data_IF_713295734507
#
_entry.id   IF_713295734507
#
_cell.length_a   1.000
_cell.length_b   1.000
_cell.length_c   1.000
_cell.angle_alpha   90.00
_cell.angle_beta   90.00
_cell.angle_gamma   90.00
#
_symmetry.space_group_name_H-M   'P 1'
#
loop_
_entity.id
_entity.type
_entity.pdbx_description
1 polymer ?
#
# COMPACT_ATOMS: atom_id res chain seq x y z
N UNK A 1 1.16 -7.41 4.20
CA UNK A 1 1.27 -6.39 5.46
C UNK A 1 -0.29 -5.92 5.23
N UNK A 2 -1.13 -5.91 6.72
CA UNK A 2 -2.12 -5.27 6.08
C UNK A 2 -2.32 -3.84 6.89
N UNK A 3 -2.93 -3.18 5.66
CA UNK A 3 -3.64 -1.51 6.14
C UNK A 3 -4.97 -1.81 6.52
N UNK A 4 -5.12 -1.02 7.63
CA UNK A 4 -6.55 -1.05 8.52
C UNK A 4 -6.99 0.70 8.60
N UNK A 5 -8.20 1.11 8.27
CA UNK A 5 -8.19 2.07 8.35
C UNK A 5 -9.75 2.31 9.69
N UNK A 6 -9.43 3.00 10.73
CA UNK A 6 -10.13 3.38 11.91
C UNK A 6 -11.41 3.62 11.67
N UNK A 7 -12.64 4.04 12.46
CA UNK A 7 -13.45 4.49 12.45
C UNK A 7 -13.31 5.83 13.10
N UNK A 8 -13.24 6.93 12.76
CA UNK A 8 -12.63 8.06 13.35
C UNK A 8 -11.49 8.75 12.24
N UNK A 9 -10.66 8.14 11.55
CA UNK A 9 -9.59 8.75 10.70
C UNK A 9 -10.34 10.25 9.91
N UNK A 10 -9.79 11.07 9.83
CA UNK A 10 -10.28 11.90 9.20
C UNK A 10 -9.86 11.75 7.58
N UNK A 11 -10.38 11.36 6.63
CA UNK A 11 -10.38 11.01 5.59
C UNK A 11 -11.33 12.06 4.51
N UNK A 12 -11.11 13.66 5.37
CA UNK A 12 -11.45 14.60 4.30
C UNK A 12 -10.65 14.81 2.97
N UNK A 13 -11.29 14.88 2.14
CA UNK A 13 -10.53 15.27 0.33
C UNK A 13 -9.44 16.53 0.34
N UNK A 14 -9.35 17.12 1.74
CA UNK A 14 -8.48 18.11 2.09
C UNK A 14 -7.20 17.53 1.88
N UNK A 15 -6.98 16.65 2.75
CA UNK A 15 -5.54 15.73 3.61
C UNK A 15 -5.71 14.32 3.01
N UNK A 16 -4.73 13.78 2.10
CA UNK A 16 -4.80 12.67 1.53
C UNK A 16 -3.87 11.72 3.37
N UNK A 17 -4.80 10.63 3.40
CA UNK A 17 -4.23 9.48 3.73
C UNK A 17 -3.26 9.07 3.51
N UNK A 18 -1.78 9.22 4.07
CA UNK A 18 -0.77 8.56 3.17
C UNK A 18 0.06 7.66 4.33
N UNK A 19 0.73 6.75 4.05
CA UNK A 19 1.46 5.64 4.66
C UNK A 19 2.74 5.28 3.97
N UNK A 20 4.09 5.70 4.54
CA UNK A 20 4.84 4.86 3.76
C UNK A 20 5.65 3.45 4.35
N UNK A 21 5.92 2.60 3.22
CA UNK A 21 5.95 1.56 3.16
C UNK A 21 7.47 0.73 2.78
N UNK A 22 7.96 -0.30 3.06
CA UNK A 22 9.62 -0.44 2.50
C UNK A 22 9.51 -1.83 1.97
N UNK A 23 10.37 -1.88 0.97
CA UNK A 23 10.28 -3.35 0.30
C UNK A 23 11.71 -3.56 0.04
N UNK A 24 12.06 -4.87 0.28
CA UNK A 24 13.60 -5.32 -0.03
C UNK A 24 13.73 -5.98 -1.60
N UNK A 25 14.47 -6.19 -2.05
CA UNK A 25 15.10 -6.39 -3.65
C UNK A 25 16.51 -7.39 -3.32
N UNK A 26 16.47 -8.37 -3.35
CA UNK A 26 17.68 -8.70 -4.13
C UNK A 26 18.71 -8.06 -4.89
N UNK A 27 20.02 -7.75 -4.26
CA UNK A 27 20.73 -6.82 -5.16
C UNK A 27 21.17 -7.25 -5.73
N UNK A 28 21.07 -8.59 -6.88
CA UNK A 28 21.79 -9.81 -8.03
C UNK A 28 20.14 -9.94 -8.47
N UNK A 29 19.24 -9.99 -8.15
CA UNK A 29 17.33 -10.03 -8.40
C UNK A 29 17.68 -9.42 -10.31
N UNK A 30 16.86 -10.37 -10.59
CA UNK A 30 16.42 -9.59 -11.58
C UNK A 30 15.38 -8.14 -11.44
N UNK A 31 15.77 -7.39 -12.67
CA UNK A 31 14.86 -6.16 -12.53
C UNK A 31 13.46 -7.31 -12.51
N UNK A 32 12.67 -6.76 -11.90
CA UNK A 32 11.24 -6.72 -11.29
C UNK A 32 10.08 -5.71 -11.45
N UNK A 33 8.73 -6.09 -11.16
CA UNK A 33 7.73 -5.04 -10.90
C UNK A 33 8.00 -5.44 -9.49
N UNK A 34 7.54 -4.38 -8.52
CA UNK A 34 7.24 -5.00 -6.66
C UNK A 34 5.90 -6.04 -6.90
N UNK A 35 6.20 -6.11 -5.46
CA UNK A 35 4.85 -7.04 -5.83
C UNK A 35 2.71 -6.08 -5.68
N UNK A 36 2.16 -6.40 -5.88
CA UNK A 36 0.77 -5.46 -5.97
C UNK A 36 0.80 -5.18 -4.52
N UNK A 37 0.48 -3.98 -4.07
CA UNK A 37 -0.23 -3.61 -3.17
C UNK A 37 -1.67 -3.98 -3.01
N UNK A 38 -2.21 -4.73 -1.53
CA UNK A 38 -3.53 -5.65 -1.21
C UNK A 38 -3.60 -4.58 -0.32
N UNK A 39 -4.63 -3.62 -0.60
CA UNK A 39 -5.67 -3.04 0.15
C UNK A 39 -6.78 -3.83 0.67
N UNK A 40 -7.36 -3.97 1.94
CA UNK A 40 -8.35 -4.55 2.78
C UNK A 40 -8.96 -3.75 3.58
N UNK A 41 -10.03 -4.47 3.49
CA UNK A 41 -11.04 -3.46 4.65
C UNK A 41 -11.77 -5.00 5.75
N UNK A 42 -12.14 -4.07 6.94
CA UNK A 42 -13.15 -4.71 7.56
C UNK A 42 -14.10 -3.59 8.06
N UNK A 43 -15.42 -4.42 8.85
CA UNK A 43 -16.18 -3.66 9.37
C UNK A 43 -16.22 -4.21 11.37
N UNK A 44 -15.14 -5.01 11.35
CA UNK A 44 -15.49 -5.46 12.82
C UNK A 44 -14.24 -4.22 13.86
N UNK A 45 -15.28 -3.87 14.49
CA UNK A 45 -14.24 -3.03 15.81
C UNK A 45 -13.89 -4.02 17.17
N UNK A 46 -12.77 -4.18 17.73
CA UNK A 46 -11.94 -3.84 17.67
C UNK A 46 -11.51 -4.14 15.85
N UNK A 47 -10.16 -3.77 15.22
CA UNK A 47 -9.81 -4.28 14.41
C UNK A 47 -9.02 -5.72 14.62
N UNK A 48 -9.43 -6.75 14.00
CA UNK A 48 -8.43 -8.05 14.68
C UNK A 48 -7.25 -8.02 13.83
N UNK A 49 -6.40 -8.39 15.11
CA UNK A 49 -5.15 -8.61 15.25
C UNK A 49 -4.56 -9.63 14.37
N UNK A 50 -5.28 -10.70 13.92
CA UNK A 50 -5.08 -12.10 13.71
C UNK A 50 -6.03 -11.83 12.36
N UNK A 51 -4.83 -12.65 11.05
CA UNK A 51 -5.58 -12.67 9.40
C UNK A 51 -7.04 -13.42 9.86
N UNK A 52 -8.32 -12.99 9.58
CA UNK A 52 -9.78 -13.18 10.03
C UNK A 52 -10.37 -13.43 8.54
N UNK A 53 -10.70 -14.12 7.43
CA UNK A 53 -11.09 -13.91 5.88
C UNK A 53 -12.33 -13.88 5.86
N UNK A 54 -13.54 -14.34 7.19
CA UNK A 54 -14.93 -14.05 7.57
C UNK A 54 -14.66 -12.54 7.58
N UNK A 55 -14.28 -11.86 8.16
CA UNK A 55 -14.34 -10.48 8.13
C UNK A 55 -13.41 -9.48 7.90
N UNK A 56 -12.06 -9.85 7.12
CA UNK A 56 -11.53 -9.18 6.46
C UNK A 56 -11.38 -9.63 5.16
N UNK A 57 -11.72 -8.42 3.97
CA UNK A 57 -11.92 -8.85 3.02
C UNK A 57 -10.96 -7.78 2.08
N UNK A 58 -10.74 -8.37 0.91
CA UNK A 58 -10.05 -7.45 -0.09
C UNK A 58 -10.86 -6.36 -0.63
N UNK A 59 -10.28 -5.32 -0.90
CA UNK A 59 -11.23 -3.87 -1.15
C UNK A 59 -10.33 -3.87 -2.56
N UNK A 60 -9.28 -3.46 -3.02
CA UNK A 60 -8.67 -4.07 -4.23
C UNK A 60 -6.85 -4.43 -3.91
N UNK A 61 -6.40 -4.73 -4.82
CA UNK A 61 -4.73 -4.76 -5.03
C UNK A 61 -4.58 -3.51 -6.47
N UNK A 62 -3.41 -2.96 -6.04
CA UNK A 62 -3.05 -1.77 -6.67
C UNK A 62 -1.68 -2.58 -7.40
N UNK A 63 -1.65 -2.29 -8.96
CA UNK A 63 0.13 -2.99 -9.81
C UNK A 63 -0.06 -1.52 -9.99
N UNK A 64 2.04 -1.72 -9.85
CA UNK A 64 2.63 -0.88 -10.18
C UNK A 64 3.02 -1.25 -11.86
N UNK A 65 3.28 -0.20 -12.14
CA UNK A 65 3.26 0.34 -13.71
C UNK A 65 5.13 0.36 -14.22
N UNK A 66 5.44 -0.10 -13.17
CA UNK A 66 7.46 0.58 -13.19
C UNK A 66 8.15 -0.40 -12.70
N UNK A 67 8.57 -1.15 -13.30
CA UNK A 67 9.92 -1.96 -13.37
C UNK A 67 10.47 -1.69 -12.99
N UNK A 68 11.30 -2.33 -11.36
CA UNK A 68 12.26 -1.72 -10.84
C UNK A 68 13.96 -2.00 -10.85
N UNK A 69 14.72 -1.76 -11.17
CA UNK A 69 16.41 -2.17 -11.19
C UNK A 69 16.82 -2.09 -9.49
N UNK A 70 16.83 -3.61 -8.92
CA UNK A 70 17.76 -3.60 -7.48
C UNK A 70 18.69 -2.68 -7.49
N UNK A 71 19.79 -2.49 -8.60
CA UNK A 71 20.88 -2.23 -8.19
C UNK A 71 21.17 -0.80 -8.45
N UNK A 72 19.61 -0.15 -8.97
CA UNK A 72 19.52 1.56 -8.62
C UNK A 72 18.58 1.89 -7.41
N UNK A 73 18.98 0.71 -6.35
CA UNK A 73 17.95 1.04 -4.95
C UNK A 73 19.14 1.08 -4.23
N UNK A 74 18.93 2.51 -2.83
CA UNK A 74 19.81 2.55 -1.80
C UNK A 74 20.02 1.13 -1.10
N UNK A 75 20.93 0.90 -1.00
CA UNK A 75 21.43 -0.40 -0.33
C UNK A 75 21.77 -0.31 1.35
N UNK A 76 20.86 -1.09 1.33
CA UNK A 76 20.45 -1.78 3.53
C UNK A 76 21.47 -3.25 3.59
N UNK A 77 22.12 -3.54 4.55
CA UNK A 77 22.68 -4.43 5.05
C UNK A 77 21.94 -5.00 6.54
N UNK A 78 21.41 -5.79 6.17
CA UNK A 78 20.78 -6.37 7.03
C UNK A 78 21.24 -7.20 8.06
N UNK A 79 20.80 -7.73 9.02
CA UNK A 79 20.93 -7.55 10.12
C UNK A 79 22.12 -9.51 10.26
N UNK A 80 22.07 -10.32 8.78
CA UNK A 80 22.71 -11.47 8.88
C UNK A 80 23.93 -10.87 7.53
N UNK A 81 24.19 -9.89 7.18
CA UNK A 81 25.12 -9.00 6.60
C UNK A 81 25.01 -9.32 5.02
N UNK A 82 23.85 -9.25 4.87
CA UNK A 82 23.32 -9.21 3.24
C UNK A 82 22.80 -8.35 2.92
N UNK A 83 23.87 -8.19 1.47
CA UNK A 83 23.05 -6.33 1.08
C UNK A 83 21.88 -6.57 0.22
N UNK A 84 20.69 -5.89 0.63
CA UNK A 84 19.39 -5.80 -0.15
C UNK A 84 19.73 -4.27 -0.80
N UNK A 85 18.38 -4.14 -1.95
CA UNK A 85 18.23 -2.80 -2.26
C UNK A 85 16.95 -2.39 -1.79
N UNK A 86 16.84 -1.33 -0.72
CA UNK A 86 15.78 -0.87 -0.07
C UNK A 86 14.71 -0.18 -1.08
N UNK A 87 13.34 -0.62 -1.73
CA UNK A 87 12.82 0.29 -2.23
C UNK A 87 12.02 0.91 -0.85
N UNK A 88 11.79 2.54 -0.84
CA UNK A 88 10.83 3.04 -0.28
C UNK A 88 9.81 3.68 -0.98
N UNK A 89 8.59 4.18 -0.74
CA UNK A 89 7.23 4.63 -1.32
C UNK A 89 6.33 5.18 -0.41
N UNK A 90 5.21 5.39 -1.08
CA UNK A 90 3.90 5.89 -0.05
C UNK A 90 2.82 5.34 -0.67
N UNK A 91 1.90 5.13 -0.06
CA UNK A 91 0.46 4.97 -0.47
C UNK A 91 -0.35 5.97 -0.39
N UNK A 92 -0.82 6.28 -0.51
CA UNK A 92 -2.10 7.62 -0.60
C UNK A 92 -3.67 6.92 -1.04
N UNK A 93 -4.73 7.20 0.34
CA UNK A 93 -6.06 7.41 -0.01
C UNK A 93 -6.58 9.08 -0.51
N UNK A 94 -7.37 8.53 -1.30
CA UNK A 94 -8.06 9.98 -1.52
C UNK A 94 -9.42 9.41 -1.73
N UNK A 95 -10.10 9.88 -0.84
CA UNK A 95 -11.84 9.99 -1.03
C UNK A 95 -12.17 11.37 -1.73
N UNK A 96 -13.57 10.71 -2.48
CA UNK A 96 -14.18 11.48 -3.95
C UNK A 96 -15.46 10.98 -3.76
N UNK A 97 -16.59 11.69 -3.01
CA UNK A 97 -17.87 11.12 -2.80
C UNK A 97 -17.70 9.55 -2.62
N UNK A 98 -18.20 9.20 -3.44
CA UNK A 98 -18.70 7.53 -3.27
C UNK A 98 -17.47 6.57 -3.65
N UNK A 99 -16.46 7.23 -4.04
CA UNK A 99 -15.41 6.64 -4.36
C UNK A 99 -13.80 7.12 -3.26
N UNK A 100 -13.29 5.75 -3.18
CA UNK A 100 -11.92 5.96 -2.70
C UNK A 100 -10.96 5.72 -3.87
N UNK A 101 -9.70 6.39 -3.99
CA UNK A 101 -8.33 6.26 -4.97
C UNK A 101 -7.48 6.20 -3.89
N UNK A 102 -6.79 4.97 -4.39
CA UNK A 102 -5.47 4.66 -4.00
C UNK A 102 -4.33 4.95 -4.98
N UNK A 103 -2.85 5.31 -4.69
CA UNK A 103 -2.21 5.66 -5.25
C UNK A 103 -0.62 5.21 -4.66
N UNK A 104 0.26 4.70 -5.68
CA UNK A 104 1.51 4.53 -4.75
C UNK A 104 2.46 5.67 -5.89
N UNK A 105 3.55 6.05 -5.01
CA UNK A 105 4.06 7.38 -5.17
C UNK A 105 5.67 6.88 -4.62
N UNK A 106 6.92 7.13 -5.57
CA UNK A 106 8.25 7.02 -5.16
C UNK A 106 9.09 8.36 -5.88
N UNK A 107 9.67 9.00 -5.03
CA UNK A 107 10.47 10.08 -4.97
C UNK A 107 9.67 11.01 -5.71
N UNK A 108 8.30 11.23 -5.23
CA UNK A 108 7.55 11.99 -5.90
C UNK A 108 6.56 11.94 -7.19
N UNK A 109 7.24 10.64 -7.74
CA UNK A 109 6.31 10.57 -9.11
C UNK A 109 5.28 8.98 -9.01
N UNK A 110 4.16 9.18 -9.30
CA UNK A 110 3.12 8.05 -9.15
C UNK A 110 3.36 6.85 -10.30
N UNK A 111 3.46 5.80 -9.46
CA UNK A 111 4.26 4.44 -9.79
C UNK A 111 3.03 3.08 -9.85
N UNK A 112 1.89 3.73 -9.40
CA UNK A 112 0.42 3.00 -9.64
C UNK A 112 -0.65 3.60 -9.07
N UNK A 113 -1.80 2.96 -9.71
CA UNK A 113 -3.00 3.63 -8.59
C UNK A 113 -4.27 2.73 -9.14
N UNK A 114 -5.40 2.38 -8.27
CA UNK A 114 -6.57 1.72 -8.26
C UNK A 114 -7.42 2.78 -7.23
N UNK A 115 -8.79 3.34 -8.09
CA UNK A 115 -9.91 3.51 -7.68
C UNK A 115 -11.27 2.93 -7.37
N UNK A 116 -11.83 2.33 -5.96
CA UNK A 116 -12.97 1.76 -5.72
C UNK A 116 -13.91 2.48 -5.86
N UNK A 117 -14.96 2.00 -6.07
CA UNK A 117 -16.42 2.54 -6.04
C UNK A 117 -16.92 2.11 -4.12
N UNK A 118 -17.12 2.51 -3.31
CA UNK A 118 -17.56 2.44 -2.06
C UNK A 118 -18.68 2.51 -1.68
N UNK A 119 -19.98 1.79 -1.62
CA UNK A 119 -21.55 1.44 -1.12
C UNK A 119 -21.31 1.93 0.33
N UNK A 120 -21.29 3.00 0.65
CA UNK A 120 -22.15 3.72 1.76
C UNK A 120 -23.82 3.06 2.43
N UNK A 121 -23.37 1.87 2.59
CA UNK A 121 -24.92 1.45 3.40
C UNK A 121 -24.98 1.92 4.51
N UNK A 122 -25.79 3.15 4.59
CA UNK A 122 -26.49 4.06 5.17
C UNK A 122 -27.56 3.26 6.01
N UNK A 123 -27.37 2.99 6.90
CA UNK A 123 -28.48 2.68 7.49
C UNK A 123 -29.41 3.63 8.06
#
# INVERSE_FOLDING_TARGET
MAWLLEEGDNISALEPTSRSIKQTFDRHGPMRAPEDEEILQTNVFPPPTRWDPEVIKELCSIRWETIIDPDALPKFTNRIGRVDGELLYRCEMTCSGESVGFAIYRDGKKEGSKSVKVDYNTR
#
